data_IF_849278680615
#
_entry.id   IF_849278680615
#
_cell.length_a   1.000
_cell.length_b   1.000
_cell.length_c   1.000
_cell.angle_alpha   90.00
_cell.angle_beta   90.00
_cell.angle_gamma   90.00
#
_symmetry.space_group_name_H-M   'P 1'
#
loop_
_entity.id
_entity.type
_entity.pdbx_description
1 polymer ?
#
# COMPACT_ATOMS: atom_id res chain seq x y z
N UNK A 1 -22.78 -6.36 -17.23
CA UNK A 1 -23.54 -5.23 -18.07
C UNK A 1 -22.95 -4.82 -18.98
N UNK A 2 -23.41 -5.05 -20.29
CA UNK A 2 -23.12 -4.12 -21.37
C UNK A 2 -22.73 -2.65 -21.91
N UNK A 3 -21.83 -1.77 -21.82
CA UNK A 3 -22.17 -0.59 -22.36
C UNK A 3 -21.61 -0.49 -23.94
N UNK A 4 -22.40 -0.64 -24.49
CA UNK A 4 -22.60 -0.84 -26.04
C UNK A 4 -22.73 0.53 -26.22
N UNK A 5 -21.36 1.31 -26.83
CA UNK A 5 -21.00 2.39 -27.65
C UNK A 5 -19.61 2.24 -28.34
N UNK A 6 -19.08 1.60 -29.29
CA UNK A 6 -19.21 2.89 -30.59
C UNK A 6 -18.99 2.06 -31.67
N UNK A 7 -20.10 0.80 -31.86
CA UNK A 7 -19.37 0.37 -33.43
C UNK A 7 -19.68 1.07 -34.38
N UNK A 8 -20.87 2.06 -34.08
CA UNK A 8 -21.57 2.78 -34.80
C UNK A 8 -20.61 4.02 -35.55
N UNK A 9 -19.98 5.05 -34.73
CA UNK A 9 -19.27 5.29 -34.90
C UNK A 9 -17.73 5.38 -35.85
N UNK A 10 -17.37 4.69 -35.70
CA UNK A 10 -16.48 3.70 -36.61
C UNK A 10 -16.97 3.63 -37.99
N UNK A 11 -18.24 3.29 -38.19
CA UNK A 11 -18.78 3.04 -39.46
C UNK A 11 -19.44 4.21 -40.11
N UNK A 12 -20.08 5.23 -39.52
CA UNK A 12 -20.01 6.68 -39.82
C UNK A 12 -18.89 7.23 -40.93
N UNK A 13 -17.96 7.54 -39.65
CA UNK A 13 -16.73 8.06 -40.52
C UNK A 13 -15.45 7.57 -41.70
N UNK A 14 -16.09 5.87 -42.18
CA UNK A 14 -15.18 5.23 -43.18
C UNK A 14 -16.33 5.68 -44.23
N UNK A 15 -17.17 6.57 -44.40
CA UNK A 15 -17.93 5.91 -46.19
C UNK A 15 -18.21 7.02 -46.22
N UNK A 16 -17.32 8.40 -46.08
CA UNK A 16 -17.64 10.11 -46.34
C UNK A 16 -16.35 10.95 -46.40
N UNK A 17 -15.03 10.65 -47.54
CA UNK A 17 -13.89 11.30 -47.62
C UNK A 17 -12.90 10.45 -48.54
N UNK A 18 -12.72 10.83 -49.68
CA UNK A 18 -12.32 10.85 -50.86
C UNK A 18 -10.26 10.82 -50.58
N UNK A 19 -9.94 9.81 -50.61
CA UNK A 19 -8.39 9.45 -50.11
C UNK A 19 -7.46 10.34 -49.94
N UNK A 20 -7.52 11.73 -50.93
CA UNK A 20 -7.04 12.74 -50.88
C UNK A 20 -6.37 14.05 -50.42
N UNK A 21 -6.91 13.73 -48.77
CA UNK A 21 -7.07 15.18 -48.03
C UNK A 21 -6.53 14.56 -46.45
N UNK A 22 -5.96 13.29 -46.52
CA UNK A 22 -5.40 13.07 -44.98
C UNK A 22 -4.70 13.41 -44.65
N UNK A 23 -3.39 13.92 -45.11
CA UNK A 23 -2.29 14.59 -44.97
C UNK A 23 -2.37 16.07 -44.14
N UNK A 24 -3.20 16.27 -43.90
CA UNK A 24 -3.78 17.82 -43.50
C UNK A 24 -4.99 17.61 -42.29
N UNK A 25 -5.19 16.58 -42.02
CA UNK A 25 -5.91 16.40 -40.85
C UNK A 25 -5.30 15.92 -39.42
N UNK A 26 -3.93 15.39 -40.45
CA UNK A 26 -3.13 14.72 -39.12
C UNK A 26 -2.90 15.76 -38.35
N UNK A 27 -2.44 16.72 -38.97
CA UNK A 27 -1.63 17.99 -38.20
C UNK A 27 -2.31 18.89 -37.10
N UNK A 28 -4.15 18.84 -37.32
CA UNK A 28 -5.42 19.19 -36.38
C UNK A 28 -5.22 17.85 -35.03
N UNK A 29 -5.63 16.87 -35.47
CA UNK A 29 -5.42 15.41 -34.63
C UNK A 29 -3.98 15.31 -33.59
N UNK A 30 -3.25 15.94 -34.18
CA UNK A 30 -1.75 16.08 -33.38
C UNK A 30 -1.82 17.03 -32.36
N UNK A 31 -2.34 18.40 -32.66
CA UNK A 31 -2.81 19.72 -31.57
C UNK A 31 -3.47 18.67 -30.84
N UNK A 32 -4.90 18.37 -31.28
CA UNK A 32 -6.11 17.92 -29.75
C UNK A 32 -5.40 17.23 -29.10
N UNK A 33 -4.61 16.08 -29.84
CA UNK A 33 -4.42 14.71 -28.72
C UNK A 33 -3.17 15.31 -27.65
N UNK A 34 -2.58 16.73 -27.91
CA UNK A 34 -1.75 16.83 -27.03
C UNK A 34 -2.48 17.62 -26.46
N UNK A 35 -3.98 18.38 -26.54
CA UNK A 35 -4.47 19.05 -25.43
C UNK A 35 -5.79 18.55 -24.77
N UNK A 36 -5.97 17.23 -25.10
CA UNK A 36 -6.83 16.38 -24.50
C UNK A 36 -6.04 15.41 -23.44
N UNK A 37 -4.99 15.08 -23.59
CA UNK A 37 -3.91 14.17 -23.02
C UNK A 37 -3.54 14.96 -21.80
N UNK A 38 -3.17 16.12 -21.96
CA UNK A 38 -3.16 17.50 -20.59
C UNK A 38 -4.47 17.26 -19.72
N UNK A 39 -5.52 17.18 -19.86
CA UNK A 39 -6.79 16.74 -19.27
C UNK A 39 -7.12 15.54 -18.53
N UNK A 40 -6.23 14.39 -18.70
CA UNK A 40 -6.88 13.22 -18.79
C UNK A 40 -6.06 12.51 -17.51
N UNK A 41 -5.30 12.87 -16.32
CA UNK A 41 -3.97 12.98 -15.91
C UNK A 41 -4.54 13.43 -14.28
N UNK A 42 -5.15 13.82 -13.62
CA UNK A 42 -5.19 14.44 -12.54
C UNK A 42 -6.84 14.28 -11.85
N UNK A 43 -7.43 13.23 -11.94
CA UNK A 43 -8.40 12.85 -11.43
C UNK A 43 -7.49 11.29 -10.32
N UNK A 44 -6.75 11.40 -10.07
CA UNK A 44 -6.73 10.70 -8.64
C UNK A 44 -7.82 10.58 -7.67
N UNK A 45 -8.21 9.31 -8.09
CA UNK A 45 -9.26 9.20 -6.84
C UNK A 45 -9.05 9.30 -5.10
N UNK A 46 -8.81 10.50 -5.24
CA UNK A 46 -8.91 11.04 -3.69
C UNK A 46 -9.50 9.64 -2.55
N UNK A 47 -9.22 8.52 -2.42
CA UNK A 47 -10.23 7.61 -1.47
C UNK A 47 -10.42 8.98 -0.14
N UNK A 48 -11.80 8.45 0.05
CA UNK A 48 -12.26 9.02 1.08
C UNK A 48 -11.93 8.95 2.89
N UNK A 49 -11.90 9.56 3.52
CA UNK A 49 -11.42 9.35 4.91
C UNK A 49 -12.30 8.13 5.88
N UNK A 50 -13.08 7.62 5.58
CA UNK A 50 -14.42 7.02 5.46
C UNK A 50 -13.51 5.48 4.89
N UNK A 51 -13.25 5.52 3.71
CA UNK A 51 -12.43 4.40 2.58
C UNK A 51 -10.91 4.18 3.85
N UNK A 52 -10.66 4.60 4.47
CA UNK A 52 -9.44 4.34 5.50
C UNK A 52 -9.79 3.86 6.61
N UNK A 53 -10.62 4.81 7.24
CA UNK A 53 -11.42 3.74 8.54
C UNK A 53 -11.73 2.67 8.47
N UNK A 54 -12.54 1.97 7.09
CA UNK A 54 -12.90 1.24 7.01
C UNK A 54 -12.17 -0.40 6.91
N UNK A 55 -10.45 0.02 6.37
CA UNK A 55 -9.71 -0.65 6.35
C UNK A 55 -9.33 -1.56 7.76
N UNK A 56 -8.93 -2.84 7.93
CA UNK A 56 -8.73 -3.82 9.22
C UNK A 56 -6.91 -2.89 9.45
N UNK A 57 -6.85 -2.18 9.95
CA UNK A 57 -5.78 -1.62 10.38
C UNK A 57 -5.59 -2.76 11.74
N UNK A 58 -4.10 -2.33 12.28
CA UNK A 58 -3.39 -3.59 13.21
C UNK A 58 -3.37 -3.17 14.09
N UNK A 59 -4.38 -2.37 15.08
CA UNK A 59 -4.19 -1.77 16.62
C UNK A 59 -3.23 -2.73 17.59
N UNK A 60 -2.32 -2.49 17.85
CA UNK A 60 -1.71 -3.73 19.17
C UNK A 60 -2.17 -2.35 20.34
N UNK A 61 -3.13 -2.81 21.79
CA UNK A 61 -2.84 -2.41 23.05
C UNK A 61 -2.09 -3.37 23.97
N UNK A 62 -1.56 -2.36 24.51
CA UNK A 62 -0.35 -3.32 25.43
C UNK A 62 -0.78 -3.14 26.87
N UNK A 63 -1.00 -3.67 27.92
CA UNK A 63 -1.10 -2.69 29.21
C UNK A 63 0.34 -2.81 29.86
N UNK A 64 0.41 -1.59 30.21
CA UNK A 64 2.41 -0.61 30.83
C UNK A 64 2.06 -0.70 32.58
N UNK A 65 3.01 -1.28 33.26
CA UNK A 65 2.76 -0.94 34.46
C UNK A 65 4.34 -0.15 34.85
N UNK A 66 4.15 1.32 35.12
CA UNK A 66 5.34 1.91 35.82
C UNK A 66 5.24 2.12 37.48
N UNK A 67 6.01 2.83 37.79
CA UNK A 67 6.20 3.00 39.36
C UNK A 67 4.77 4.40 39.20
N UNK A 68 4.41 5.08 38.61
CA UNK A 68 3.17 5.94 38.62
C UNK A 68 1.67 5.20 38.29
N UNK A 69 1.92 4.07 38.48
CA UNK A 69 0.63 3.28 37.71
C UNK A 69 0.34 2.27 36.71
N UNK A 70 -0.78 1.83 36.43
CA UNK A 70 -1.04 0.78 35.11
C UNK A 70 -2.25 1.71 34.33
N UNK A 71 -1.04 1.38 33.10
CA UNK A 71 -2.16 2.45 32.06
C UNK A 71 -1.87 1.59 30.58
N UNK A 72 -3.02 1.68 29.43
CA UNK A 72 -2.43 0.92 28.22
C UNK A 72 -2.35 1.77 27.36
N UNK A 73 -1.39 1.36 26.60
CA UNK A 73 -0.87 1.85 25.37
C UNK A 73 -1.10 1.40 24.25
N UNK A 74 -2.14 1.76 23.21
CA UNK A 74 -2.19 1.64 22.10
C UNK A 74 -1.46 2.26 20.70
N UNK A 75 -1.45 1.58 19.82
CA UNK A 75 -0.41 1.96 18.85
C UNK A 75 -1.04 0.82 17.50
N UNK A 76 -1.05 2.33 16.34
CA UNK A 76 -1.28 1.22 14.96
C UNK A 76 0.00 1.25 14.59
N UNK A 77 -0.25 -0.32 13.90
CA UNK A 77 1.48 -0.77 13.03
C UNK A 77 1.66 0.18 12.06
N UNK A 78 0.77 0.42 11.03
CA UNK A 78 1.06 1.40 9.93
C UNK A 78 1.63 2.68 9.94
N UNK A 79 0.84 3.03 11.14
CA UNK A 79 1.31 4.57 11.33
C UNK A 79 2.08 5.13 12.32
N UNK A 80 3.46 5.23 11.72
CA UNK A 80 4.54 5.12 12.65
C UNK A 80 4.41 6.98 13.75
N UNK A 81 3.55 6.93 14.62
CA UNK A 81 2.89 8.08 15.21
C UNK A 81 2.09 7.95 15.99
N UNK A 82 0.72 7.09 15.46
CA UNK A 82 0.00 7.31 16.16
C UNK A 82 -0.24 6.41 17.36
N UNK A 83 -0.18 6.66 18.64
CA UNK A 83 -0.23 6.24 19.25
C UNK A 83 -0.81 7.06 20.66
N UNK A 84 -1.66 6.13 21.45
CA UNK A 84 -2.63 6.77 22.15
C UNK A 84 -2.69 5.86 23.22
N UNK A 85 -3.21 6.61 25.03
CA UNK A 85 -2.89 6.12 25.93
C UNK A 85 -4.51 6.25 26.72
N UNK A 86 -4.94 4.86 27.55
CA UNK A 86 -6.25 4.88 28.08
C UNK A 86 -5.87 3.90 29.47
N UNK A 87 -6.72 4.60 30.63
CA UNK A 87 -6.47 3.96 32.14
C UNK A 87 -7.28 2.28 31.91
N UNK A 88 -8.51 2.31 30.46
CA UNK A 88 -8.54 0.88 30.49
C UNK A 88 -8.16 0.78 29.06
N UNK A 89 -8.23 -0.60 28.87
CA UNK A 89 -8.55 -1.22 27.33
C UNK A 89 -8.91 -0.84 26.49
N UNK A 90 -10.77 -0.31 26.83
CA UNK A 90 -12.21 0.16 26.26
C UNK A 90 -11.24 2.10 25.88
N UNK A 91 -10.98 3.01 27.12
CA UNK A 91 -10.80 4.15 26.44
C UNK A 91 -9.35 4.01 25.51
N UNK A 92 -8.03 2.98 25.90
CA UNK A 92 -7.12 3.30 24.88
C UNK A 92 -7.38 2.94 23.73
N UNK A 93 -8.57 1.92 23.45
CA UNK A 93 -9.34 1.67 22.35
C UNK A 93 -10.09 2.89 21.22
N UNK A 94 -10.91 3.17 21.74
CA UNK A 94 -12.00 4.46 21.30
C UNK A 94 -10.55 5.48 21.00
N UNK A 95 -9.59 5.88 22.60
CA UNK A 95 -8.56 6.82 22.20
C UNK A 95 -7.83 6.93 21.08
N UNK A 96 -7.32 5.74 20.42
CA UNK A 96 -6.48 5.73 19.23
C UNK A 96 -7.38 5.53 18.10
N UNK A 97 -8.82 4.81 18.01
CA UNK A 97 -9.18 5.55 16.80
C UNK A 97 -9.82 7.17 16.98
N UNK A 98 -9.82 7.93 17.50
CA UNK A 98 -10.13 8.80 17.18
C UNK A 98 -8.60 9.85 16.96
N UNK A 99 -7.59 9.32 17.62
CA UNK A 99 -6.27 9.82 17.18
C UNK A 99 -6.12 9.50 15.18
N UNK A 100 -6.50 8.19 15.09
CA UNK A 100 -5.98 7.81 13.75
C UNK A 100 -6.68 8.44 12.43
N UNK A 101 -8.46 8.97 13.34
CA UNK A 101 -9.09 9.39 12.27
C UNK A 101 -8.51 10.93 12.14
N UNK A 102 -7.82 11.95 13.29
CA UNK A 102 -7.00 13.46 13.02
C UNK A 102 -5.46 12.86 11.79
N UNK A 103 -5.47 12.10 12.91
CA UNK A 103 -3.59 11.83 11.61
C UNK A 103 -4.11 11.51 9.97
N UNK A 104 -5.28 10.57 9.91
CA UNK A 104 -5.53 10.54 8.49
C UNK A 104 -5.85 12.12 7.56
N UNK A 105 -6.59 12.64 8.61
CA UNK A 105 -7.10 13.93 8.64
C UNK A 105 -5.41 14.92 7.88
N UNK A 106 -4.51 14.82 8.45
CA UNK A 106 -3.16 15.58 8.72
C UNK A 106 -2.76 15.22 7.42
N UNK A 107 -2.88 14.13 6.97
CA UNK A 107 -2.02 13.47 5.90
C UNK A 107 -2.52 13.76 4.84
N UNK A 108 -3.93 13.88 4.48
CA UNK A 108 -4.91 13.84 3.37
C UNK A 108 -4.38 15.65 3.42
N UNK A 109 -4.10 16.05 3.80
CA UNK A 109 -4.49 17.77 3.81
C UNK A 109 -2.80 18.12 3.85
N UNK A 110 -1.89 17.44 3.94
CA UNK A 110 -0.16 17.49 3.80
C UNK A 110 0.13 17.05 2.12
N UNK A 111 -1.04 16.17 1.77
CA UNK A 111 -1.05 15.54 0.42
C UNK A 111 0.19 14.34 0.28
N UNK A 112 0.32 13.99 1.90
CA UNK A 112 1.17 12.41 2.22
C UNK A 112 0.49 11.36 1.64
N UNK A 113 1.49 10.38 1.53
CA UNK A 113 1.05 8.91 1.31
C UNK A 113 0.53 8.24 2.19
N UNK A 114 -0.38 7.57 2.65
CA UNK A 114 -1.58 7.05 3.25
C UNK A 114 -1.24 5.62 3.31
N UNK A 115 -0.29 4.75 4.05
CA UNK A 115 -0.01 3.38 4.38
C UNK A 115 -1.32 2.39 4.16
N UNK A 116 -1.33 1.89 3.22
CA UNK A 116 -2.55 0.32 3.58
C UNK A 116 -2.45 -0.74 4.39
N UNK A 117 -3.34 -1.05 4.85
CA UNK A 117 -3.14 -2.08 5.91
C UNK A 117 -1.91 -3.03 5.46
N UNK A 118 -1.36 -3.31 6.61
CA UNK A 118 -0.09 -4.53 6.62
C UNK A 118 -0.90 -5.61 6.63
N UNK A 119 -1.72 -6.14 5.55
CA UNK A 119 -1.84 -7.96 4.64
C UNK A 119 -0.53 -8.70 5.20
N UNK A 120 -0.60 -10.18 4.84
CA UNK A 120 0.30 -11.20 4.68
C UNK A 120 0.95 -10.69 2.96
N UNK A 121 -0.22 -10.12 2.47
CA UNK A 121 0.23 -10.02 0.81
C UNK A 121 1.66 -8.89 0.65
N UNK A 122 2.03 -8.50 1.63
CA UNK A 122 2.99 -7.23 1.64
C UNK A 122 4.37 -7.52 1.85
N UNK A 123 4.52 -9.53 2.63
CA UNK A 123 5.24 -10.00 2.79
C UNK A 123 6.21 -10.61 1.84
N UNK A 124 7.25 -10.38 1.02
CA UNK A 124 8.02 -11.05 -0.25
C UNK A 124 8.52 -12.64 0.30
N UNK A 125 8.56 -12.50 1.20
CA UNK A 125 9.44 -13.83 1.99
C UNK A 125 10.92 -13.79 1.45
N UNK A 126 11.36 -12.71 1.15
CA UNK A 126 12.58 -12.57 0.91
C UNK A 126 13.53 -11.61 1.79
N UNK A 127 14.33 -12.65 2.66
CA UNK A 127 15.08 -11.90 3.39
C UNK A 127 16.71 -11.60 3.39
N UNK A 128 17.27 -10.62 2.90
CA UNK A 128 18.45 -10.44 3.40
C UNK A 128 19.28 -9.90 4.40
N UNK A 129 19.90 -11.13 4.56
CA UNK A 129 20.38 -10.75 6.11
C UNK A 129 22.01 -10.56 5.51
N UNK A 130 23.21 -9.71 6.37
CA UNK A 130 24.75 -9.18 7.02
C UNK A 130 24.82 -10.23 8.00
N UNK A 131 25.73 -10.94 7.88
CA UNK A 131 26.23 -11.70 9.11
C UNK A 131 27.99 -12.42 9.14
N UNK A 132 28.48 -12.30 10.65
CA UNK A 132 29.86 -12.34 10.21
C UNK A 132 30.23 -13.71 9.71
N UNK A 133 31.59 -14.07 8.86
CA UNK A 133 31.80 -14.94 8.20
C UNK A 133 31.81 -16.32 9.10
N UNK A 134 32.10 -15.84 10.07
CA UNK A 134 32.29 -17.26 11.69
C UNK A 134 30.76 -18.28 11.18
N UNK A 135 30.06 -17.11 11.90
CA UNK A 135 28.53 -17.45 11.64
C UNK A 135 27.85 -18.22 10.32
N UNK A 136 28.04 -17.56 8.97
CA UNK A 136 27.52 -18.06 7.97
C UNK A 136 28.55 -19.61 7.91
N UNK A 137 29.66 -19.59 8.14
CA UNK A 137 30.49 -21.06 8.39
C UNK A 137 29.92 -21.76 9.26
N UNK A 138 29.42 -21.62 10.34
CA UNK A 138 28.97 -22.70 10.84
C UNK A 138 27.56 -23.04 10.59
N UNK A 139 26.64 -22.18 9.83
CA UNK A 139 25.40 -22.53 9.74
C UNK A 139 25.17 -23.31 7.56
N UNK A 140 26.52 -23.12 7.44
CA UNK A 140 26.78 -23.54 5.84
C UNK A 140 27.64 -24.85 6.30
N UNK A 141 27.81 -25.61 7.53
CA UNK A 141 28.34 -26.80 7.41
C UNK A 141 27.52 -27.39 7.97
N UNK A 142 26.54 -27.45 8.87
CA UNK A 142 25.66 -27.85 9.85
C UNK A 142 24.32 -28.04 8.34
N UNK A 143 24.05 -27.30 7.36
CA UNK A 143 22.76 -27.44 6.24
C UNK A 143 23.55 -28.53 5.32
N UNK A 144 24.67 -28.73 5.13
CA UNK A 144 26.04 -29.36 4.57
C UNK A 144 25.56 -31.01 5.76
N UNK A 145 25.59 -30.85 6.30
CA UNK A 145 25.20 -32.22 7.59
C UNK A 145 24.46 -32.78 7.21
N UNK A 146 23.25 -31.72 7.36
CA UNK A 146 21.79 -32.48 7.28
C UNK A 146 21.13 -32.95 5.53
N UNK A 147 22.11 -32.62 4.84
CA UNK A 147 21.96 -32.63 3.46
C UNK A 147 20.87 -31.61 2.59
N UNK A 148 20.88 -30.79 3.32
CA UNK A 148 19.99 -29.05 2.53
C UNK A 148 20.45 -28.06 2.16
N UNK A 149 19.93 -27.29 1.33
CA UNK A 149 20.39 -25.82 0.97
C UNK A 149 20.54 -24.77 2.40
N UNK A 150 21.46 -23.98 2.31
CA UNK A 150 21.24 -23.23 3.52
C UNK A 150 20.27 -22.24 3.87
N UNK A 151 19.69 -21.71 3.03
CA UNK A 151 18.28 -21.64 3.23
C UNK A 151 17.08 -21.97 3.74
N UNK A 152 16.98 -23.70 3.14
CA UNK A 152 16.18 -24.44 4.23
C UNK A 152 16.38 -24.99 5.31
N UNK A 153 17.63 -25.10 5.65
CA UNK A 153 18.82 -24.99 7.21
C UNK A 153 17.93 -24.43 7.45
N UNK A 154 18.33 -22.82 7.30
CA UNK A 154 17.60 -21.56 8.14
C UNK A 154 16.52 -21.14 8.29
N UNK A 155 15.54 -21.83 7.24
CA UNK A 155 13.95 -21.71 7.81
C UNK A 155 13.49 -23.03 8.74
N UNK A 156 14.11 -24.29 8.40
CA UNK A 156 14.10 -25.18 9.48
C UNK A 156 14.26 -24.83 10.77
N UNK A 157 14.96 -24.13 11.10
CA UNK A 157 15.47 -23.66 12.49
C UNK A 157 14.48 -22.35 12.95
N UNK A 158 13.96 -21.57 12.16
CA UNK A 158 13.33 -20.48 12.53
C UNK A 158 11.82 -20.76 12.29
N UNK A 159 10.98 -21.94 11.70
CA UNK A 159 9.72 -22.46 11.66
C UNK A 159 9.36 -23.18 13.47
N UNK A 160 10.61 -23.46 14.01
CA UNK A 160 10.36 -23.88 15.58
C UNK A 160 10.72 -23.04 17.02
#
# INVERSE_FOLDING_TARGET
>A
MTFTISKTVEALFNQRTPEADRGRIDDLFGCLSHFTAMNYMSVAEKRSLNDYLGQPYNVIIKPIHDEAGSYYAARVLEFDGCIATGESFEEAHEAIYEVLEGFIEDMMENDEEIPEPVGDDHFSGNLRVRMPKSLHRNLSQAAKLEGVSLNQYIINKLSK
#
